data_IF_912229496131
#
_entry.id   IF_912229496131
#
_cell.length_a   1.000
_cell.length_b   1.000
_cell.length_c   1.000
_cell.angle_alpha   90.00
_cell.angle_beta   90.00
_cell.angle_gamma   90.00
#
_symmetry.space_group_name_H-M   'P 1'
#
loop_
_entity.id
_entity.type
_entity.pdbx_description
1 polymer ?
#
# COMPACT_ATOMS: atom_id res chain seq x y z
N UNK A 1 -20.04 -0.04 -4.82
CA UNK A 1 -18.67 -0.27 -3.82
C UNK A 1 -17.67 0.36 -4.02
N UNK A 2 -16.90 -0.67 -4.98
CA UNK A 2 -15.42 -0.21 -5.57
C UNK A 2 -15.49 1.11 -6.44
N UNK A 3 -16.08 1.04 -7.53
CA UNK A 3 -16.88 2.05 -8.68
C UNK A 3 -17.03 3.20 -7.98
N UNK A 4 -18.29 3.55 -7.32
CA UNK A 4 -18.73 4.64 -6.31
C UNK A 4 -17.60 4.98 -5.80
N UNK A 5 -17.11 4.41 -4.89
CA UNK A 5 -15.87 4.99 -3.98
C UNK A 5 -14.88 6.14 -4.29
N UNK A 6 -14.92 5.67 -5.62
CA UNK A 6 -13.71 6.21 -6.92
C UNK A 6 -14.11 7.02 -7.14
N UNK A 7 -15.43 7.11 -8.32
CA UNK A 7 -16.09 8.34 -8.24
C UNK A 7 -16.95 9.47 -7.68
N UNK A 8 -16.47 9.18 -6.29
CA UNK A 8 -17.17 10.27 -5.02
C UNK A 8 -15.64 11.14 -4.82
N UNK A 9 -14.56 10.58 -5.22
CA UNK A 9 -13.50 11.42 -4.40
C UNK A 9 -13.43 13.02 -5.38
N UNK A 10 -12.65 13.59 -4.30
CA UNK A 10 -12.97 15.13 -4.49
C UNK A 10 -11.39 16.10 -5.21
N UNK A 11 -11.65 16.92 -5.32
CA UNK A 11 -10.20 17.41 -5.86
C UNK A 11 -9.06 17.07 -4.98
N UNK A 12 -8.00 16.67 -5.20
CA UNK A 12 -6.56 16.78 -4.41
C UNK A 12 -6.37 17.67 -2.98
N UNK A 13 -6.57 17.50 -2.26
CA UNK A 13 -6.00 18.47 -0.91
C UNK A 13 -4.66 18.12 -0.83
N UNK A 14 -3.59 17.51 -1.14
CA UNK A 14 -2.13 17.36 -1.56
C UNK A 14 -1.59 16.24 -2.36
N UNK A 15 0.14 16.29 -2.82
CA UNK A 15 0.38 15.88 -3.45
C UNK A 15 0.51 14.66 -3.05
N UNK A 16 -0.12 13.97 -2.34
CA UNK A 16 -0.33 12.52 -2.12
C UNK A 16 -1.42 12.01 -2.30
N UNK A 17 -2.64 13.23 -2.71
CA UNK A 17 -4.28 12.77 -3.11
C UNK A 17 -4.24 12.52 -4.49
N UNK A 18 -4.38 12.02 -5.61
CA UNK A 18 -4.91 11.79 -6.66
C UNK A 18 -6.18 12.82 -7.40
N UNK A 19 -6.88 13.09 -6.15
CA UNK A 19 -8.01 13.76 -6.04
C UNK A 19 -9.12 12.88 -7.36
N UNK A 20 -9.35 13.80 -7.62
CA UNK A 20 -10.35 12.99 -9.20
C UNK A 20 -9.81 12.45 -9.88
N UNK A 21 -10.58 10.77 -10.05
CA UNK A 21 -9.92 10.07 -11.26
C UNK A 21 -11.17 9.78 -12.20
N UNK A 22 -10.42 9.71 -13.61
CA UNK A 22 -11.92 9.74 -14.69
C UNK A 22 -12.04 7.84 -14.65
N UNK A 23 -13.14 7.80 -14.47
CA UNK A 23 -13.95 6.17 -13.95
C UNK A 23 -14.69 5.63 -15.54
N UNK A 24 -14.73 6.55 -16.32
CA UNK A 24 -15.67 6.27 -17.62
C UNK A 24 -14.64 5.27 -18.44
N UNK A 25 -13.76 4.78 -18.11
CA UNK A 25 -12.82 3.40 -18.96
C UNK A 25 -12.91 2.47 -17.92
N UNK A 26 -13.55 2.66 -16.67
CA UNK A 26 -13.66 1.64 -15.66
C UNK A 26 -14.72 1.08 -15.83
N UNK A 27 -15.39 0.46 -16.78
CA UNK A 27 -16.42 -1.08 -17.19
C UNK A 27 -16.64 -2.33 -16.01
N UNK A 28 -17.80 -2.83 -16.06
CA UNK A 28 -17.78 -4.33 -15.11
C UNK A 28 -16.18 -5.43 -16.00
N UNK A 29 -16.47 -5.08 -17.24
CA UNK A 29 -15.28 -6.26 -17.91
C UNK A 29 -14.10 -5.73 -17.15
N UNK A 30 -13.73 -4.65 -17.70
CA UNK A 30 -12.51 -4.05 -17.11
C UNK A 30 -12.48 -4.33 -15.51
N UNK A 31 -13.05 -4.31 -14.87
CA UNK A 31 -12.85 -4.41 -13.06
C UNK A 31 -13.13 -5.98 -13.40
N UNK A 32 -13.41 -6.75 -14.30
CA UNK A 32 -12.91 -8.29 -14.16
C UNK A 32 -11.97 -8.83 -14.72
N UNK A 33 -11.44 -7.87 -15.32
CA UNK A 33 -10.11 -8.43 -15.95
C UNK A 33 -9.04 -7.81 -14.59
N UNK A 34 -9.10 -6.98 -14.11
CA UNK A 34 -8.54 -6.43 -13.26
C UNK A 34 -8.22 -7.07 -11.80
N UNK A 35 -9.71 -8.01 -11.47
CA UNK A 35 -9.80 -9.16 -10.77
C UNK A 35 -8.41 -10.22 -11.12
N UNK A 36 -8.73 -10.54 -12.19
CA UNK A 36 -8.34 -11.49 -12.75
C UNK A 36 -6.61 -11.64 -12.67
N UNK A 37 -6.38 -10.59 -13.21
CA UNK A 37 -4.92 -9.84 -13.10
C UNK A 37 -4.34 -9.78 -11.90
N UNK A 38 -5.19 -9.59 -10.96
CA UNK A 38 -4.59 -9.22 -9.58
C UNK A 38 -4.16 -10.82 -9.20
N UNK A 39 -5.42 -11.70 -9.15
CA UNK A 39 -4.94 -13.02 -8.79
C UNK A 39 -3.44 -14.09 -9.44
N UNK A 40 -3.69 -13.25 -10.80
CA UNK A 40 -2.78 -14.02 -11.43
C UNK A 40 -1.13 -13.46 -10.62
N UNK A 41 -0.71 -12.39 -10.13
CA UNK A 41 0.31 -12.06 -10.09
C UNK A 41 0.45 -12.26 -8.31
N UNK A 42 -0.83 -12.51 -7.57
CA UNK A 42 -0.78 -13.19 -6.37
C UNK A 42 -0.68 -15.00 -6.71
N UNK A 43 -0.87 -15.33 -7.14
CA UNK A 43 -0.67 -16.82 -8.08
C UNK A 43 1.38 -17.30 -8.41
N UNK A 44 1.17 -16.67 -8.90
CA UNK A 44 2.84 -16.05 -9.10
C UNK A 44 3.88 -15.95 -8.61
N UNK A 45 3.86 -15.27 -7.35
CA UNK A 45 3.97 -14.55 -6.05
C UNK A 45 4.76 -13.38 -6.61
N UNK A 46 4.15 -12.58 -7.54
CA UNK A 46 4.86 -11.26 -7.80
C UNK A 46 4.06 -10.17 -7.05
N UNK A 47 2.97 -9.97 -6.91
CA UNK A 47 2.37 -8.96 -6.30
C UNK A 47 1.11 -9.05 -5.52
N UNK A 48 0.62 -8.97 -4.30
CA UNK A 48 -0.36 -9.14 -3.82
C UNK A 48 -0.95 -7.74 -3.44
N UNK A 49 -2.55 -7.79 -3.69
CA UNK A 49 -3.00 -6.51 -4.00
C UNK A 49 -4.34 -6.59 -3.32
N UNK A 50 -4.56 -5.81 -2.02
CA UNK A 50 -5.89 -6.11 -1.08
C UNK A 50 -6.58 -4.71 -1.88
N UNK A 51 -7.63 -4.71 -1.53
CA UNK A 51 -8.59 -3.55 -1.19
C UNK A 51 -9.17 -4.11 -0.20
N UNK A 52 -9.35 -2.39 0.60
CA UNK A 52 -9.72 -2.43 2.11
C UNK A 52 -11.15 -1.80 2.16
N UNK A 53 -12.07 -2.86 2.82
CA UNK A 53 -13.68 -2.10 3.01
C UNK A 53 -13.97 -2.41 4.17
N UNK A 54 -15.09 -1.16 4.41
CA UNK A 54 -15.94 -1.45 5.17
C UNK A 54 -16.69 -2.76 5.70
N UNK A 55 -17.20 -3.25 7.10
CA UNK A 55 -18.09 -4.04 6.91
C UNK A 55 -19.24 -3.91 6.19
N UNK A 56 -20.12 -1.95 6.07
CA UNK A 56 -21.07 -1.78 4.68
C UNK A 56 -21.06 -2.31 3.79
N UNK A 57 -19.56 -2.77 3.52
CA UNK A 57 -18.94 -2.69 1.72
C UNK A 57 -18.27 -1.46 1.25
N UNK A 58 -17.83 -0.35 2.09
CA UNK A 58 -17.63 1.02 0.77
C UNK A 58 -16.36 0.31 1.13
N UNK A 59 -15.71 0.74 -0.30
CA UNK A 59 -14.12 0.82 -0.43
C UNK A 59 -13.47 1.80 -0.14
N UNK A 60 -12.31 1.78 0.92
CA UNK A 60 -11.50 2.51 1.63
C UNK A 60 -10.38 2.65 0.88
N UNK A 61 -9.78 2.02 0.73
CA UNK A 61 -8.43 2.04 -0.37
C UNK A 61 -7.82 0.78 -0.95
N UNK A 62 -6.45 0.55 -1.03
CA UNK A 62 -5.66 -0.50 -1.33
C UNK A 62 -4.44 -0.39 -0.27
N UNK A 63 -4.00 -1.76 -0.20
CA UNK A 63 -2.75 -1.82 0.13
C UNK A 63 -2.35 -3.01 -0.92
N UNK A 64 -0.90 -2.94 -1.33
CA UNK A 64 0.09 -3.56 -2.13
C UNK A 64 1.07 -4.22 -1.90
N UNK A 65 1.59 -5.54 -1.98
CA UNK A 65 2.89 -5.80 -1.74
C UNK A 65 3.51 -6.28 -2.98
N UNK A 66 4.50 -5.74 -2.93
CA UNK A 66 5.28 -6.32 -4.14
C UNK A 66 6.48 -7.36 -3.92
N UNK A 67 6.87 -8.72 -4.25
CA UNK A 67 7.84 -9.26 -4.33
C UNK A 67 9.26 -9.13 -4.76
N UNK A 68 10.15 -8.31 -3.57
CA UNK A 68 11.35 -8.06 -4.24
C UNK A 68 12.20 -9.21 -4.28
N UNK A 69 12.45 -10.03 -3.89
CA UNK A 69 13.54 -11.11 -3.31
C UNK A 69 12.98 -12.03 -2.91
N UNK A 70 13.44 -13.12 -3.28
CA UNK A 70 12.80 -14.83 -2.57
C UNK A 70 14.18 -15.40 -2.08
N UNK A 71 14.09 -16.73 -1.78
CA UNK A 71 15.61 -17.50 -1.97
C UNK A 71 15.99 -16.77 -0.15
N UNK A 72 17.02 -16.59 0.02
CA UNK A 72 17.49 -16.16 1.42
C UNK A 72 17.09 -14.61 1.84
N UNK A 73 16.39 -14.06 0.70
CA UNK A 73 16.28 -12.62 1.74
C UNK A 73 14.49 -12.12 1.98
N UNK A 74 13.61 -13.38 0.99
CA UNK A 74 12.19 -13.37 1.47
C UNK A 74 11.95 -11.22 1.62
N UNK A 75 12.15 -10.94 1.06
CA UNK A 75 11.86 -9.45 1.12
C UNK A 75 10.64 -8.65 -0.01
N UNK A 76 9.85 -7.93 0.83
CA UNK A 76 9.19 -7.33 0.29
C UNK A 76 8.64 -5.70 0.15
N UNK A 77 8.10 -5.34 -0.69
CA UNK A 77 7.70 -3.60 -0.43
C UNK A 77 5.95 -3.69 0.03
N UNK A 78 6.13 -2.69 0.39
CA UNK A 78 4.73 -2.18 1.05
C UNK A 78 4.25 -0.86 0.34
N UNK A 79 2.95 -1.02 -0.32
CA UNK A 79 2.61 0.02 -0.81
C UNK A 79 1.00 0.07 -0.35
N UNK A 80 0.38 1.32 -0.09
CA UNK A 80 -0.89 1.47 0.24
C UNK A 80 -1.59 3.14 0.45
N UNK A 81 -2.75 3.33 0.05
CA UNK A 81 -3.29 4.39 0.13
C UNK A 81 -5.24 4.13 0.79
N UNK A 82 -5.31 5.44 1.66
CA UNK A 82 -6.56 5.62 2.03
C UNK A 82 -7.45 6.47 1.18
N UNK A 83 -8.53 6.46 0.79
CA UNK A 83 -9.01 7.90 -0.17
C UNK A 83 -8.98 8.83 0.94
N UNK A 84 -9.25 10.13 0.26
CA UNK A 84 -8.46 11.23 1.40
C UNK A 84 -10.12 11.62 2.00
N UNK A 85 -10.69 11.33 1.32
CA UNK A 85 -12.39 11.19 2.05
C UNK A 85 -12.28 10.71 3.48
N UNK A 86 -11.56 9.75 3.43
CA UNK A 86 -10.90 8.54 4.62
C UNK A 86 -9.79 8.69 5.97
N UNK A 87 -9.83 9.78 5.12
CA UNK A 87 -8.26 9.94 5.94
C UNK A 87 -8.34 10.44 7.87
N UNK A 88 -7.48 10.27 8.48
CA UNK A 88 -7.20 10.63 10.48
C UNK A 88 -8.67 9.76 10.57
N UNK A 89 -9.45 8.51 9.99
CA UNK A 89 -10.03 7.97 10.98
C UNK A 89 -9.37 6.44 11.51
N UNK A 90 -7.97 6.26 11.26
CA UNK A 90 -7.24 5.24 11.61
C UNK A 90 -7.69 3.87 10.51
N UNK A 91 -7.91 4.17 9.59
CA UNK A 91 -8.37 2.77 8.59
C UNK A 91 -6.96 2.56 8.34
N UNK A 92 -6.02 2.55 7.94
CA UNK A 92 -4.79 2.65 7.62
C UNK A 92 -4.13 2.09 8.63
N UNK A 93 -4.23 2.55 9.78
CA UNK A 93 -3.12 1.69 10.99
C UNK A 93 -3.99 0.44 10.86
N UNK A 94 -5.37 0.57 10.98
CA UNK A 94 -5.87 -0.90 11.44
C UNK A 94 -5.49 -1.92 10.21
N UNK A 95 -6.01 -1.50 8.67
CA UNK A 95 -6.15 -1.98 8.05
C UNK A 95 -4.53 -3.23 7.58
N UNK A 96 -3.39 -2.20 7.62
CA UNK A 96 -1.85 -2.16 7.81
C UNK A 96 -1.20 -2.86 9.08
N UNK A 97 -1.98 -3.18 10.10
CA UNK A 97 -1.55 -3.57 11.20
C UNK A 97 -2.39 -5.17 11.19
N UNK A 98 -3.23 -5.61 10.50
CA UNK A 98 -4.13 -6.65 10.33
C UNK A 98 -2.95 -7.24 9.11
N UNK A 99 -2.79 -6.72 8.16
CA UNK A 99 -2.24 -7.65 6.83
C UNK A 99 -0.72 -7.63 7.46
N UNK A 100 -0.18 -7.28 8.08
CA UNK A 100 1.37 -7.13 8.30
C UNK A 100 1.30 -8.10 9.17
N UNK A 101 0.64 -8.36 10.15
CA UNK A 101 0.52 -10.15 11.01
C UNK A 101 0.23 -11.28 10.14
N UNK A 102 -0.19 -11.25 9.23
CA UNK A 102 -0.29 -12.29 8.23
C UNK A 102 0.56 -12.26 7.45
N UNK A 103 1.21 -11.67 6.93
CA UNK A 103 2.65 -11.06 6.17
C UNK A 103 3.58 -12.69 6.32
N UNK A 104 4.25 -12.98 7.08
CA UNK A 104 5.01 -13.68 7.40
C UNK A 104 4.15 -15.39 8.18
N UNK A 105 3.23 -15.54 8.30
CA UNK A 105 2.97 -16.67 8.86
C UNK A 105 1.82 -16.86 7.43
N UNK A 106 1.85 -16.56 6.74
CA UNK A 106 1.20 -17.04 5.22
C UNK A 106 1.96 -16.80 4.47
N UNK A 107 2.34 -15.78 3.72
CA UNK A 107 3.68 -15.64 2.60
C UNK A 107 5.11 -15.64 3.00
N UNK A 108 5.14 -15.92 4.36
CA UNK A 108 7.16 -16.72 4.20
C UNK A 108 7.91 -14.93 4.10
N UNK A 109 7.10 -13.32 4.46
CA UNK A 109 7.98 -12.95 4.05
C UNK A 109 9.01 -12.33 5.38
N UNK A 110 10.18 -12.37 5.50
CA UNK A 110 11.30 -12.37 6.68
C UNK A 110 11.19 -10.77 6.64
N UNK A 111 10.97 -9.95 5.35
CA UNK A 111 11.44 -8.37 5.53
C UNK A 111 10.43 -7.52 4.51
N UNK A 112 9.96 -6.39 5.05
CA UNK A 112 9.39 -5.40 4.36
C UNK A 112 9.88 -4.36 4.31
N UNK A 113 9.46 -3.97 3.26
CA UNK A 113 10.26 -2.08 3.21
C UNK A 113 9.29 -1.09 2.52
N UNK A 114 8.91 -0.03 2.94
CA UNK A 114 8.20 1.13 2.62
C UNK A 114 8.89 2.52 2.20
N UNK A 115 8.58 2.77 0.66
CA UNK A 115 9.65 4.03 0.42
C UNK A 115 8.54 5.25 0.31
N UNK A 116 8.52 6.04 1.26
CA UNK A 116 7.86 7.43 1.28
C UNK A 116 8.40 8.74 0.93
N UNK A 117 7.92 9.12 0.18
CA UNK A 117 8.44 10.54 -0.40
C UNK A 117 8.50 11.16 1.09
N UNK A 118 9.85 12.44 1.46
CA UNK A 118 10.04 12.86 2.58
C UNK A 118 9.15 13.67 3.02
N UNK A 119 8.81 14.60 1.87
CA UNK A 119 7.10 15.55 2.55
C UNK A 119 6.30 14.66 2.94
N UNK A 120 5.70 13.31 2.96
CA UNK A 120 4.72 12.52 3.41
C UNK A 120 4.58 12.32 5.27
N UNK A 121 4.93 13.21 5.73
CA UNK A 121 5.01 13.46 6.92
C UNK A 121 3.82 12.02 7.67
N UNK A 122 2.22 12.27 7.27
CA UNK A 122 1.44 11.07 7.64
C UNK A 122 1.85 9.68 7.75
N UNK A 123 2.15 9.83 6.18
CA UNK A 123 2.09 8.06 5.87
C UNK A 123 3.61 7.48 6.99
N UNK A 124 5.20 8.45 7.10
CA UNK A 124 6.46 8.30 7.98
C UNK A 124 5.69 8.12 9.33
N UNK A 125 4.96 8.81 9.79
CA UNK A 125 4.52 8.57 11.54
C UNK A 125 3.67 7.14 11.43
N UNK A 126 3.22 7.16 10.45
CA UNK A 126 2.22 5.52 10.28
C UNK A 126 3.21 4.62 10.67
N UNK A 127 4.30 4.78 9.78
CA UNK A 127 4.76 3.55 9.49
C UNK A 127 5.93 3.48 10.65
N UNK A 128 6.47 4.55 11.47
CA UNK A 128 7.22 4.17 13.11
C UNK A 128 5.78 3.95 13.72
N UNK A 129 4.36 4.19 13.68
CA UNK A 129 3.64 3.65 14.84
C UNK A 129 3.59 2.64 14.74
N UNK A 130 3.67 1.98 13.52
CA UNK A 130 3.55 0.23 13.07
C UNK A 130 4.92 -0.24 13.46
N UNK A 131 5.68 0.25 14.00
CA UNK A 131 7.69 -0.45 14.61
C UNK A 131 8.30 -0.45 13.32
N UNK A 132 7.92 0.33 12.10
CA UNK A 132 8.72 0.19 11.40
C UNK A 132 10.42 1.34 11.32
N UNK A 133 11.38 0.69 11.24
CA UNK A 133 12.33 1.45 11.57
C UNK A 133 12.75 2.59 10.07
N UNK A 134 13.13 3.69 10.09
CA UNK A 134 13.98 4.89 9.21
C UNK A 134 15.40 3.78 8.89
N UNK A 135 15.57 3.50 7.76
CA UNK A 135 16.91 2.83 7.39
C UNK A 135 17.63 3.24 6.60
N UNK A 136 17.71 4.33 5.58
CA UNK A 136 18.05 4.85 4.90
C UNK A 136 17.00 6.13 4.04
N UNK A 137 17.73 7.62 3.92
CA UNK A 137 17.29 7.87 2.65
C UNK A 137 17.91 7.73 1.67
N UNK A 138 17.59 7.12 0.35
CA UNK A 138 18.12 6.72 -1.51
C UNK A 138 17.46 7.90 -1.67
N UNK A 139 18.76 8.40 -2.20
CA UNK A 139 18.69 10.13 -3.60
C UNK A 139 18.41 9.78 -4.49
N UNK A 140 17.46 10.44 -5.38
CA UNK A 140 17.03 10.33 -6.81
C UNK A 140 16.72 8.61 -6.77
N UNK A 141 15.48 8.21 -6.00
CA UNK A 141 15.20 6.50 -6.43
C UNK A 141 14.32 6.34 -6.87
N UNK A 142 13.39 7.03 -6.99
CA UNK A 142 12.24 7.22 -7.67
C UNK A 142 11.53 8.12 -8.40
N UNK A 143 11.11 7.83 -9.89
CA UNK A 143 10.92 8.86 -10.54
C UNK A 143 8.99 9.10 -10.78
N UNK A 144 8.82 10.58 -10.00
CA UNK A 144 7.56 10.75 -9.94
C UNK A 144 7.15 12.23 -10.61
N UNK A 145 6.49 12.19 -11.03
CA UNK A 145 6.10 13.38 -11.71
C UNK A 145 7.21 14.68 -12.38
N UNK A 146 7.98 13.57 -13.39
CA UNK A 146 8.65 13.76 -14.12
C UNK A 146 10.49 14.45 -14.04
N UNK A 147 10.37 14.33 -12.46
CA UNK A 147 11.53 14.00 -11.81
C UNK A 147 12.20 13.23 -11.00
N UNK A 148 13.52 12.51 -10.71
CA UNK A 148 14.21 11.65 -9.87
C UNK A 148 13.73 12.41 -8.28
N UNK A 149 12.61 11.83 -7.17
CA UNK A 149 12.49 11.96 -6.02
C UNK A 149 13.65 11.13 -5.10
N UNK A 150 14.12 11.88 -3.87
CA UNK A 150 14.50 11.18 -2.80
C UNK A 150 13.04 10.74 -1.98
N UNK A 151 13.38 9.63 -1.14
CA UNK A 151 12.58 8.00 -1.04
C UNK A 151 13.56 8.29 0.59
N UNK A 152 12.31 8.12 2.04
CA UNK A 152 12.76 7.84 3.16
C UNK A 152 12.18 5.97 3.14
N UNK A 153 13.28 5.10 3.47
CA UNK A 153 12.91 3.64 3.32
C UNK A 153 12.86 3.31 4.93
N UNK A 154 11.53 2.79 4.94
CA UNK A 154 11.20 2.34 6.23
C UNK A 154 11.36 0.95 6.07
N UNK A 155 11.76 0.34 7.14
CA UNK A 155 11.76 -1.48 7.35
C UNK A 155 11.09 -2.00 8.54
N UNK A 156 11.03 -3.47 8.37
CA UNK A 156 10.60 -3.93 9.42
C UNK A 156 10.62 -5.35 9.26
N UNK A 157 11.67 -5.93 10.31
CA UNK A 157 11.83 -7.69 10.02
C UNK A 157 10.27 -8.40 10.87
N UNK A 158 9.91 -9.15 9.97
CA UNK A 158 8.51 -9.86 10.83
C UNK A 158 8.62 -11.49 11.52
N UNK A 159 9.77 -11.74 11.12
CA UNK A 159 9.92 -12.98 12.26
C UNK A 159 10.74 -12.57 13.27
N UNK A 160 10.46 -12.03 13.89
CA UNK A 160 11.25 -11.44 15.35
C UNK A 160 9.70 -11.15 15.76
N UNK A 161 8.97 -10.37 15.69
CA UNK A 161 7.59 -9.97 16.11
C UNK A 161 7.09 -11.24 17.00
N UNK A 162 7.33 -11.81 17.47
CA UNK A 162 6.42 -12.48 18.37
C UNK A 162 5.37 -11.40 19.41
N UNK A 163 4.32 -11.50 18.33
CA UNK A 163 3.52 -10.56 19.05
C UNK A 163 3.00 -10.88 21.01
N UNK A 164 3.82 -9.60 21.64
CA UNK A 164 3.56 -9.61 22.83
C UNK A 164 2.10 -9.25 23.24
#
# INVERSE_FOLDING_TARGET
MWYQAYSERKPSQSAYDDGYIDMIPCTKTWFEELVIRHRQLADNDEQYIVAIFTQSGRHLGMIDIVTLARANMNWCELGYFIHSQEWRQGYASEALSALIRHLYPCLDFHRIEAHVSLGNDPSRQLLEKLGFRLEVIREQFMFEDGEWIDKAVYVKNLHNDSLK
#
